data_IF_947786095545
#
_entry.id   IF_947786095545
#
_cell.length_a   1.000
_cell.length_b   1.000
_cell.length_c   1.000
_cell.angle_alpha   90.00
_cell.angle_beta   90.00
_cell.angle_gamma   90.00
#
_symmetry.space_group_name_H-M   'P 1'
#
loop_
_entity.id
_entity.type
_entity.pdbx_description
1 polymer ?
#
# COMPACT_ATOMS: atom_id res chain seq x y z
N UNK A 1 13.74 -11.59 -38.54
CA UNK A 1 14.92 -10.21 -37.89
C UNK A 1 13.42 -10.05 -36.82
N UNK A 2 13.29 -10.46 -36.02
CA UNK A 2 12.37 -10.08 -34.97
C UNK A 2 12.88 -10.14 -33.73
N UNK A 3 12.35 -8.72 -32.93
CA UNK A 3 13.29 -7.86 -31.99
C UNK A 3 13.69 -6.47 -33.27
N UNK A 4 13.11 -5.39 -32.18
CA UNK A 4 12.58 -4.70 -31.04
C UNK A 4 11.16 -3.83 -30.86
N UNK A 5 10.07 -4.20 -30.69
CA UNK A 5 9.32 -3.20 -29.89
C UNK A 5 9.02 -3.19 -28.52
N UNK A 6 10.05 -3.31 -28.02
CA UNK A 6 9.48 -3.31 -26.07
C UNK A 6 8.98 -1.69 -26.42
N UNK A 7 8.34 -1.51 -26.00
CA UNK A 7 8.31 -0.02 -25.49
C UNK A 7 8.89 0.37 -23.87
N UNK A 8 9.73 1.08 -23.87
CA UNK A 8 10.75 1.43 -23.07
C UNK A 8 9.56 2.25 -21.69
N UNK A 9 9.53 1.48 -20.85
CA UNK A 9 8.43 1.26 -19.93
C UNK A 9 9.10 2.79 -18.64
N UNK A 10 9.02 3.76 -18.72
CA UNK A 10 9.92 4.63 -18.03
C UNK A 10 10.04 4.58 -16.72
N UNK A 11 8.88 3.90 -16.21
CA UNK A 11 9.17 3.29 -14.67
C UNK A 11 8.58 1.93 -14.21
N UNK A 12 8.66 1.45 -13.21
CA UNK A 12 8.53 0.11 -12.57
C UNK A 12 7.21 0.82 -11.67
N UNK A 13 6.96 1.98 -11.66
CA UNK A 13 5.65 2.29 -10.80
C UNK A 13 4.62 2.02 -11.13
N UNK A 14 3.93 1.60 -12.38
CA UNK A 14 2.65 0.99 -13.23
C UNK A 14 3.31 0.39 -14.21
N UNK A 15 2.61 -0.52 -14.25
CA UNK A 15 2.37 -1.34 -15.64
C UNK A 15 1.37 -1.34 -16.62
N UNK A 16 1.67 -2.10 -17.77
CA UNK A 16 0.19 -2.11 -18.37
C UNK A 16 -0.63 -2.71 -18.33
N UNK A 17 -0.72 -3.87 -17.07
CA UNK A 17 -2.07 -4.50 -16.59
C UNK A 17 -2.77 -3.38 -15.58
N UNK A 18 -2.34 -2.15 -15.05
CA UNK A 18 -3.14 -1.53 -14.03
C UNK A 18 -2.25 -1.79 -12.98
N UNK A 19 -0.77 -2.69 -12.76
CA UNK A 19 -0.95 -2.68 -10.82
C UNK A 19 0.12 -1.29 -11.17
N UNK A 20 0.25 -1.11 -9.78
CA UNK A 20 1.09 0.40 -9.25
C UNK A 20 1.69 -0.41 -7.79
N UNK A 21 3.03 0.18 -7.90
CA UNK A 21 3.91 0.02 -6.89
C UNK A 21 3.57 0.69 -5.43
N UNK A 22 3.85 0.69 -4.77
CA UNK A 22 3.52 1.04 -3.18
C UNK A 22 3.95 2.95 -2.95
N UNK A 23 5.02 2.85 -3.68
CA UNK A 23 5.79 4.57 -4.17
C UNK A 23 3.94 5.53 -4.63
N UNK A 24 3.72 4.85 -5.68
CA UNK A 24 2.96 5.47 -6.42
C UNK A 24 0.69 6.01 -5.17
N UNK A 25 1.07 4.65 -3.84
CA UNK A 25 -0.13 4.84 -3.00
C UNK A 25 0.28 6.00 -2.18
N UNK A 26 1.94 5.64 -1.57
CA UNK A 26 2.61 6.73 -0.94
C UNK A 26 2.56 7.94 -1.16
N UNK A 27 2.75 8.22 -2.24
CA UNK A 27 2.74 9.49 -2.75
C UNK A 27 1.25 10.05 -2.80
N UNK A 28 0.22 9.17 -3.43
CA UNK A 28 -1.59 9.72 -2.98
C UNK A 28 -1.91 9.60 -1.49
N UNK A 29 -1.57 8.96 -0.91
CA UNK A 29 -2.01 9.33 0.50
C UNK A 29 -1.08 11.04 0.99
N UNK A 30 0.34 11.19 0.48
CA UNK A 30 1.11 12.32 1.03
C UNK A 30 -0.14 13.79 0.43
N UNK A 31 -0.76 13.98 -1.12
CA UNK A 31 -2.04 14.78 -1.21
C UNK A 31 -2.66 14.96 -0.05
N UNK A 32 -3.30 14.29 0.98
CA UNK A 32 -4.32 13.99 1.75
C UNK A 32 -3.32 14.34 3.15
N UNK A 33 -2.08 14.47 3.32
CA UNK A 33 -1.26 14.89 5.04
C UNK A 33 -1.47 13.32 5.40
N UNK A 34 -1.45 11.96 4.65
CA UNK A 34 -1.13 10.99 5.06
C UNK A 34 0.12 10.21 5.24
N UNK A 35 0.74 9.65 6.27
CA UNK A 35 2.09 8.66 6.13
C UNK A 35 1.67 7.17 6.38
N UNK A 36 2.39 6.45 5.20
CA UNK A 36 2.16 4.61 5.21
C UNK A 36 3.66 4.13 6.28
N UNK A 37 3.26 3.77 7.12
CA UNK A 37 4.23 3.31 7.82
C UNK A 37 3.87 1.30 8.06
N UNK A 38 5.10 0.99 7.69
CA UNK A 38 5.43 -0.55 7.04
C UNK A 38 5.15 -1.41 8.61
N UNK A 39 3.96 -2.13 8.39
CA UNK A 39 3.62 -2.86 10.02
C UNK A 39 4.52 -4.19 10.38
N UNK A 40 5.44 -4.44 9.67
CA UNK A 40 6.68 -5.29 10.21
C UNK A 40 7.82 -4.56 10.40
N UNK A 41 7.54 -3.31 10.55
CA UNK A 41 9.23 -2.55 10.70
C UNK A 41 9.46 -2.39 12.32
N UNK A 42 10.22 -2.12 12.60
CA UNK A 42 10.96 -1.67 13.93
C UNK A 42 10.25 -0.91 14.54
N UNK A 43 10.20 0.35 14.02
CA UNK A 43 9.41 1.51 14.13
C UNK A 43 8.36 1.24 15.10
N UNK A 44 7.58 0.82 14.04
CA UNK A 44 6.06 0.20 14.18
C UNK A 44 5.99 -1.05 15.57
N UNK A 45 6.50 -2.12 15.60
CA UNK A 45 6.96 -2.52 16.83
C UNK A 45 7.06 -2.48 18.10
N UNK A 46 7.94 -1.15 17.63
CA UNK A 46 8.44 -0.76 19.32
C UNK A 46 7.27 0.37 20.09
N UNK A 47 6.27 0.81 19.31
CA UNK A 47 5.07 1.02 19.70
C UNK A 47 3.97 0.46 20.39
N UNK A 48 4.49 -0.59 20.51
CA UNK A 48 3.35 -1.94 21.04
C UNK A 48 1.78 -1.56 20.91
N UNK A 49 1.57 -1.00 19.83
CA UNK A 49 -0.05 -0.79 19.36
C UNK A 49 -0.73 -2.12 19.57
N UNK A 50 -1.69 -2.24 19.56
CA UNK A 50 -2.42 -3.77 19.37
C UNK A 50 -3.60 -2.95 17.86
N UNK A 51 -2.85 -3.61 17.02
CA UNK A 51 -3.90 -3.53 15.64
C UNK A 51 -5.40 -3.28 15.56
N UNK A 52 -5.97 -3.43 16.68
CA UNK A 52 -7.75 -3.46 16.60
C UNK A 52 -8.13 -2.33 16.77
N UNK A 53 -6.84 -1.37 17.15
CA UNK A 53 -6.74 0.38 17.84
C UNK A 53 -6.65 1.11 16.38
N UNK A 54 -6.12 0.12 15.40
CA UNK A 54 -5.31 1.16 14.19
C UNK A 54 -6.81 1.35 13.52
N UNK A 55 -6.60 2.73 12.84
CA UNK A 55 -8.08 3.35 11.96
C UNK A 55 -8.13 2.19 10.51
N UNK A 56 -7.17 2.39 9.96
CA UNK A 56 -7.13 1.61 8.50
C UNK A 56 -5.55 0.68 8.48
N UNK A 57 -5.87 -0.19 7.69
CA UNK A 57 -4.67 -1.02 7.14
C UNK A 57 -4.88 -0.85 5.24
N UNK A 58 -3.63 -1.05 4.48
CA UNK A 58 -3.55 -1.39 3.07
C UNK A 58 -3.01 -2.64 3.11
N UNK A 59 -2.98 -3.30 2.88
CA UNK A 59 -3.00 -4.70 2.15
C UNK A 59 -1.97 -4.91 0.73
N UNK A 60 -1.21 -5.81 0.58
CA UNK A 60 -1.08 -6.38 -0.63
C UNK A 60 -1.08 -8.04 -0.70
N UNK A 61 -1.23 -8.40 -1.13
CA UNK A 61 -1.88 -10.35 -1.13
C UNK A 61 -1.49 -10.57 -2.69
N UNK A 62 -0.54 -11.03 -2.66
CA UNK A 62 -0.31 -11.51 -4.60
C UNK A 62 -1.13 -10.50 -5.39
N UNK A 63 0.01 -9.58 -5.36
CA UNK A 63 -0.08 -8.26 -6.51
C UNK A 63 -1.54 -7.55 -6.13
N UNK A 64 -2.23 -8.09 -5.14
CA UNK A 64 -3.85 -7.38 -5.02
C UNK A 64 -3.87 -6.80 -3.60
N UNK A 65 -4.21 -4.96 -4.22
CA UNK A 65 -4.48 -4.15 -3.11
C UNK A 65 -4.89 -3.98 -2.70
N UNK A 66 -5.84 -4.47 -1.31
CA UNK A 66 -7.13 -4.12 -0.81
C UNK A 66 -7.09 -3.27 0.80
N UNK A 67 -8.14 -2.92 0.92
CA UNK A 67 -7.90 -2.06 2.14
C UNK A 67 -8.66 -2.16 3.66
N UNK A 68 -8.44 -2.38 4.37
CA UNK A 68 -8.94 -2.37 5.77
C UNK A 68 -8.97 -1.28 6.72
N UNK A 69 -10.78 -0.79 6.92
CA UNK A 69 -11.06 0.51 7.62
C UNK A 69 -11.55 -0.08 8.79
N UNK A 70 -11.53 0.53 9.82
CA UNK A 70 -12.61 0.81 11.10
C UNK A 70 -12.95 1.75 10.72
N UNK A 71 -14.62 1.62 11.15
CA UNK A 71 -15.81 2.26 11.17
C UNK A 71 -16.50 2.21 12.20
N UNK A 72 -16.31 3.25 12.83
CA UNK A 72 -17.28 3.87 14.61
C UNK A 72 -16.43 2.90 15.33
N UNK A 73 -17.03 2.26 16.14
CA UNK A 73 -16.56 1.34 17.45
C UNK A 73 -17.27 0.31 17.34
N UNK A 74 -16.40 -0.44 15.96
CA UNK A 74 -16.59 -1.91 16.00
C UNK A 74 -15.91 -2.70 16.89
N UNK A 75 -16.51 -3.04 17.52
CA UNK A 75 -15.41 -4.33 18.32
C UNK A 75 -15.98 -5.53 18.14
N UNK A 76 -15.89 -6.31 17.65
CA UNK A 76 -15.70 -7.36 17.21
C UNK A 76 -16.42 -8.28 18.09
N UNK A 77 -17.60 -9.41 18.64
CA UNK A 77 -17.54 -10.27 19.18
C UNK A 77 -16.98 -11.48 18.86
#
# INVERSE_FOLDING_TARGET
MESIFHEKQPSGNMDDSGFFSIRVISSALGVWGLELVLFNSREYQQLRIDPIHEKAFICNYKEHWFTVRKLGQQVRV
#
